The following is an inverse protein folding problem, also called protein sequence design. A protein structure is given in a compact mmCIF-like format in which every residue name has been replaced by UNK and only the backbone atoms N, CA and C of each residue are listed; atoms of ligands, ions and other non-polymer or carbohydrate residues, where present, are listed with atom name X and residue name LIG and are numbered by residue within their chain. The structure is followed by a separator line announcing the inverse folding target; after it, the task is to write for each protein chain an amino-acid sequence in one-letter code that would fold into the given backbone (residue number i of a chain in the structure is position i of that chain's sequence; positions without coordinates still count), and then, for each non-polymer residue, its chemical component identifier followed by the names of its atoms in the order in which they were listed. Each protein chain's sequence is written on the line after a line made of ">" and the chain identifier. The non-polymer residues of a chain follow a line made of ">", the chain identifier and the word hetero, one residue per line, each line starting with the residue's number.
data_IF_043002564200
#
_entry.id   IF_043002564200
#
_cell.length_a   1.000
_cell.length_b   1.000
_cell.length_c   1.000
_cell.angle_alpha   90.00
_cell.angle_beta   90.00
_cell.angle_gamma   90.00
#
_symmetry.space_group_name_H-M   'P 1'
#
loop_
_entity.id
_entity.type
_entity.pdbx_description
1 polymer ?
#
# COMPACT_ATOMS: atom_id res chain seq x y z
N UNK A 1 14.10 -1.67 13.52
CA UNK A 1 13.45 -1.72 12.15
C UNK A 1 12.80 -3.07 12.71
N UNK A 2 10.79 -2.84 12.71
CA UNK A 2 10.88 -4.23 12.67
C UNK A 2 10.25 -5.01 11.41
N UNK A 3 9.59 -6.05 11.33
CA UNK A 3 9.30 -6.87 10.20
C UNK A 3 8.19 -7.89 10.67
N UNK A 4 7.26 -8.00 9.63
CA UNK A 4 6.20 -9.08 9.95
C UNK A 4 5.74 -9.60 9.02
N UNK A 5 5.29 -10.78 8.71
CA UNK A 5 4.63 -11.54 7.93
C UNK A 5 3.27 -11.32 7.45
N UNK A 6 2.40 -10.97 6.65
CA UNK A 6 1.23 -10.53 6.44
C UNK A 6 0.56 -11.58 5.52
N UNK A 7 -0.81 -12.21 6.01
CA UNK A 7 -1.38 -13.59 4.99
C UNK A 7 -1.98 -12.11 4.05
N UNK A 8 -1.67 -12.81 2.45
CA UNK A 8 -2.13 -12.01 1.49
C UNK A 8 -2.48 -13.43 0.62
N UNK A 9 -3.66 -13.92 -0.06
CA UNK A 9 -4.48 -14.72 -0.79
C UNK A 9 -3.89 -16.48 0.19
N UNK A 10 -3.77 -17.14 -0.56
CA UNK A 10 -2.99 -18.63 0.24
C UNK A 10 -1.55 -17.86 0.69
N UNK A 11 -1.12 -17.05 0.87
CA UNK A 11 0.72 -16.91 0.81
C UNK A 11 0.89 -15.51 1.46
N UNK A 12 2.20 -14.83 1.33
CA UNK A 12 2.26 -14.03 2.24
C UNK A 12 3.39 -12.72 1.61
N UNK A 13 3.18 -11.62 2.06
CA UNK A 13 3.84 -10.48 1.89
C UNK A 13 4.33 -10.00 3.14
N UNK A 14 5.59 -9.42 2.92
CA UNK A 14 6.53 -9.26 3.50
C UNK A 14 5.89 -7.55 4.23
N UNK A 15 6.40 -7.04 5.31
CA UNK A 15 5.69 -5.69 5.68
C UNK A 15 7.05 -5.18 7.02
N UNK A 16 7.65 -4.05 6.52
CA UNK A 16 8.23 -3.21 7.28
C UNK A 16 8.11 -2.53 7.74
N UNK A 17 8.70 -2.19 8.58
CA UNK A 17 7.99 -0.50 9.55
C UNK A 17 8.97 0.07 10.56
N UNK A 18 8.85 0.77 10.99
CA UNK A 18 9.02 2.01 11.79
C UNK A 18 7.93 3.09 11.58
N UNK A 19 8.64 4.52 12.69
CA UNK A 19 7.72 5.12 12.80
C UNK A 19 7.87 6.25 11.75
N UNK A 20 8.95 6.20 10.53
CA UNK A 20 9.00 6.82 9.84
C UNK A 20 8.91 5.97 8.31
N UNK A 21 8.05 4.94 8.12
CA UNK A 21 7.47 4.30 6.95
C UNK A 21 7.26 2.85 7.03
N UNK A 22 6.18 2.76 6.54
CA UNK A 22 5.65 1.79 6.07
C UNK A 22 6.16 0.91 5.27
N UNK A 23 6.47 0.05 4.71
CA UNK A 23 6.73 -0.97 3.69
C UNK A 23 6.04 -1.86 3.29
N UNK A 24 5.68 -2.84 2.17
CA UNK A 24 5.42 -3.74 2.08
C UNK A 24 5.53 -4.14 0.39
N UNK A 25 6.13 -5.56 0.73
CA UNK A 25 6.95 -6.17 -0.27
C UNK A 25 6.81 -7.34 -0.74
N UNK A 26 6.60 -7.88 -2.41
CA UNK A 26 6.26 -8.97 -2.67
C UNK A 26 7.41 -9.45 -3.47
N UNK A 27 7.48 -10.05 -4.13
CA UNK A 27 8.39 -10.64 -5.40
C UNK A 27 8.36 -9.33 -6.63
N UNK A 28 7.36 -8.98 -7.00
CA UNK A 28 7.08 -7.71 -8.31
C UNK A 28 6.63 -6.58 -7.70
N UNK A 29 6.59 -6.58 -6.39
CA UNK A 29 5.54 -5.28 -5.52
C UNK A 29 6.12 -5.10 -4.76
N UNK A 30 6.62 -3.84 -4.68
CA UNK A 30 6.94 -2.99 -3.20
C UNK A 30 6.20 -1.60 -3.22
N UNK A 31 5.68 -1.31 -2.38
CA UNK A 31 4.75 -0.23 -1.63
C UNK A 31 5.62 0.53 -0.63
N UNK A 32 6.22 1.40 -0.63
CA UNK A 32 6.57 2.17 0.34
C UNK A 32 5.91 3.31 1.05
N UNK A 33 5.54 3.86 2.09
CA UNK A 33 4.55 4.79 2.44
C UNK A 33 5.40 5.32 3.26
N UNK A 34 5.81 7.08 3.39
CA UNK A 34 6.43 7.69 4.09
C UNK A 34 5.93 9.36 4.03
N UNK A 35 6.34 10.18 5.10
CA UNK A 35 5.61 11.20 5.24
C UNK A 35 5.73 12.14 3.80
N UNK A 36 4.59 12.14 3.63
CA UNK A 36 4.53 13.08 2.33
C UNK A 36 4.94 12.17 0.83
N UNK A 37 4.89 10.88 0.95
CA UNK A 37 5.47 9.94 -0.23
C UNK A 37 5.12 8.99 -0.21
N UNK A 38 4.90 8.83 -1.18
CA UNK A 38 3.97 7.07 -1.64
C UNK A 38 4.94 6.36 -2.93
N UNK A 39 5.54 5.48 -2.61
CA UNK A 39 6.65 5.14 -3.74
C UNK A 39 5.92 3.91 -3.83
N UNK A 40 5.90 2.79 -5.44
CA UNK A 40 5.33 1.86 -6.03
C UNK A 40 6.53 1.16 -6.98
N UNK A 41 6.74 0.27 -6.72
CA UNK A 41 7.84 -0.82 -7.68
C UNK A 41 7.03 -1.49 -8.43
N UNK A 42 7.06 -1.51 -9.49
CA UNK A 42 6.06 -2.03 -10.50
C UNK A 42 4.56 -1.87 -11.03
N UNK A 43 5.01 -0.12 -10.89
CA UNK A 43 3.95 0.49 -11.03
C UNK A 43 3.64 0.25 -12.68
N UNK A 44 2.18 0.49 -13.40
CA UNK A 44 1.46 0.59 -14.41
C UNK A 44 1.61 2.13 -14.82
N UNK A 45 0.08 2.52 -14.78
CA UNK A 45 -0.16 3.57 -14.62
C UNK A 45 -1.48 3.89 -13.53
N UNK A 46 -1.05 5.18 -13.43
CA UNK A 46 -1.69 6.66 -12.18
C UNK A 46 -2.56 7.25 -13.26
N UNK A 47 -3.97 6.91 -12.46
CA UNK A 47 -4.73 8.08 -12.41
C UNK A 47 -5.02 8.70 -10.79
N UNK A 48 -5.77 9.82 -10.98
CA UNK A 48 -6.43 10.22 -9.84
C UNK A 48 -7.74 11.17 -10.10
N UNK A 49 -8.63 11.05 -9.08
CA UNK A 49 -10.03 11.40 -9.44
C UNK A 49 -10.14 12.20 -8.11
N UNK A 50 -11.16 13.04 -8.21
CA UNK A 50 -11.91 13.69 -6.82
C UNK A 50 -13.10 12.81 -6.33
N UNK A 51 -13.74 12.97 -5.21
CA UNK A 51 -14.35 12.00 -4.46
C UNK A 51 -15.66 13.10 -3.50
N UNK A 52 -16.53 12.61 -3.43
CA UNK A 52 -17.60 13.69 -2.06
C UNK A 52 -17.52 14.69 -2.68
N UNK A 53 -17.70 15.39 -3.89
CA UNK A 53 -17.45 16.61 -4.41
C UNK A 53 -16.16 17.79 -3.73
N UNK A 54 -15.03 16.83 -4.06
CA UNK A 54 -14.14 17.47 -3.85
C UNK A 54 -13.38 17.30 -2.41
N UNK A 55 -14.02 16.11 -1.36
CA UNK A 55 -14.22 16.56 0.08
C UNK A 55 -12.70 15.26 -0.03
N UNK A 56 -12.82 14.36 -1.09
CA UNK A 56 -11.21 13.12 -1.05
C UNK A 56 -10.90 13.16 -2.17
N UNK A 57 -9.33 12.80 -2.55
CA UNK A 57 -8.61 12.41 -3.74
C UNK A 57 -8.53 11.20 -3.57
N UNK A 58 -9.05 10.08 -5.02
CA UNK A 58 -8.50 9.12 -4.98
C UNK A 58 -7.49 8.79 -5.83
N UNK A 59 -6.30 7.79 -5.81
CA UNK A 59 -4.95 8.31 -6.44
C UNK A 59 -5.29 6.39 -6.49
N UNK A 60 -5.43 6.17 -8.59
CA UNK A 60 -5.13 4.44 -8.84
C UNK A 60 -3.79 4.19 -9.28
N UNK A 61 -3.36 3.39 -8.58
CA UNK A 61 -1.84 3.18 -9.17
C UNK A 61 -2.43 1.73 -9.99
N UNK A 62 -2.10 0.95 -11.17
CA UNK A 62 -2.17 -0.44 -11.67
C UNK A 62 -0.65 -0.67 -11.63
N UNK A 63 -0.95 -2.18 -11.51
CA UNK A 63 0.33 -2.93 -11.62
C UNK A 63 -0.27 -4.62 -12.43
N UNK A 64 0.80 -5.10 -12.21
CA UNK A 64 0.82 -6.60 -12.42
C UNK A 64 0.47 -6.93 -11.24
N UNK A 65 -0.01 -8.54 -11.72
CA UNK A 65 -0.84 -9.29 -10.31
C UNK A 65 0.36 -9.45 -9.38
N UNK A 66 0.45 -9.44 -8.08
CA UNK A 66 1.00 -9.07 -7.30
C UNK A 66 1.27 -10.80 -7.16
N UNK A 67 2.67 -11.10 -7.35
CA UNK A 67 3.36 -12.38 -7.10
C UNK A 67 4.23 -12.34 -5.79
N UNK A 68 2.91 -13.42 -4.56
CA UNK A 68 3.63 -13.34 -3.48
C UNK A 68 4.53 -14.02 -3.10
N UNK A 69 5.38 -14.07 -1.82
CA UNK A 69 6.23 -15.07 -1.49
C UNK A 69 5.52 -16.28 -1.40
N UNK A 70 6.08 -17.64 -1.50
CA UNK A 70 5.68 -19.02 -1.26
C UNK A 70 5.90 -18.91 0.64
N UNK A 71 4.75 -20.13 0.77
CA UNK A 71 4.73 -20.70 2.06
C UNK A 71 6.08 -20.39 2.34
N UNK A 72 6.66 -21.41 2.27
CA UNK A 72 8.02 -22.00 2.60
C UNK A 72 9.36 -20.67 2.92
N UNK A 73 8.99 -19.47 2.16
CA UNK A 73 9.68 -18.54 2.17
C UNK A 73 9.31 -17.46 3.20
N UNK A 74 7.71 -17.87 3.36
CA UNK A 74 7.06 -16.67 4.61
C UNK A 74 7.75 -17.51 6.40
N UNK A 75 8.87 -17.00 6.59
CA UNK A 75 9.19 -17.10 7.86
C UNK A 75 8.52 -16.78 9.23
N UNK A 76 7.48 -17.16 9.10
CA UNK A 76 6.91 -16.92 10.46
C UNK A 76 5.09 -16.82 10.40
N UNK A 77 4.74 -16.77 11.71
CA UNK A 77 3.11 -16.48 11.35
C UNK A 77 2.73 -15.64 10.46
N UNK A 78 1.40 -16.02 9.91
CA UNK A 78 0.35 -15.13 9.11
C UNK A 78 -0.33 -14.45 9.92
N UNK A 79 -0.03 -13.09 9.82
CA UNK A 79 -1.33 -12.15 10.37
C UNK A 79 -2.16 -11.45 9.78
N UNK A 80 -3.04 -11.89 9.86
CA UNK A 80 -4.35 -10.98 9.24
C UNK A 80 -4.39 -9.86 9.40
N UNK A 81 -3.90 -9.14 10.99
CA UNK A 81 -4.19 -7.89 11.63
C UNK A 81 -2.94 -7.17 11.67
N UNK A 82 -2.23 -6.46 11.93
CA UNK A 82 -1.27 -5.75 12.58
C UNK A 82 -1.15 -4.32 13.09
N UNK A 83 -1.02 -4.41 14.17
CA UNK A 83 -1.14 -3.09 14.59
C UNK A 83 0.13 -2.48 15.28
N UNK A 84 0.90 -1.36 14.85
CA UNK A 84 2.35 -0.87 14.81
C UNK A 84 2.33 0.01 16.16
N UNK A 85 1.06 0.28 16.40
CA UNK A 85 0.92 1.79 16.99
C UNK A 85 0.91 3.75 16.28
N UNK A 86 1.61 3.24 14.94
CA UNK A 86 1.49 4.06 13.96
C UNK A 86 0.35 3.80 12.28
N UNK A 87 1.10 2.54 12.52
CA UNK A 87 0.06 1.81 10.92
C UNK A 87 -0.30 0.94 11.99
N UNK A 88 -2.12 0.79 11.20
CA UNK A 88 -2.65 -0.93 11.29
C UNK A 88 -2.91 -1.16 10.08
N UNK A 89 -2.44 -2.58 9.88
CA UNK A 89 -2.78 -3.03 8.70
C UNK A 89 -3.80 -4.72 8.65
N UNK A 90 -4.25 -4.34 7.98
CA UNK A 90 -5.42 -5.77 7.67
C UNK A 90 -5.24 -6.32 6.31
N UNK A 91 -4.96 -7.31 6.39
CA UNK A 91 -5.51 -8.48 5.42
C UNK A 91 -7.35 -8.71 5.35
N UNK A 92 -7.81 -8.39 3.87
CA UNK A 92 -9.23 -8.76 4.21
C UNK A 92 -9.18 -9.98 2.91
N UNK A 93 -9.53 -11.14 3.23
CA UNK A 93 -10.36 -12.23 2.86
C UNK A 93 -11.70 -12.44 1.91
N UNK A 94 -11.96 -12.47 0.79
CA UNK A 94 -13.49 -12.29 0.55
C UNK A 94 -13.51 -13.25 -0.46
N UNK A 95 -14.88 -13.58 -0.91
CA UNK A 95 -15.02 -14.14 -2.32
C UNK A 95 -15.02 -14.00 -3.37
N UNK A 96 -14.58 -12.32 -3.40
CA UNK A 96 -14.33 -11.57 -5.02
C UNK A 96 -12.86 -11.22 -4.86
N UNK A 97 -12.05 -11.35 -3.91
CA UNK A 97 -10.67 -11.45 -4.07
C UNK A 97 -10.07 -11.02 -2.57
N UNK A 98 -8.76 -10.96 -2.57
CA UNK A 98 -8.27 -10.32 -1.11
C UNK A 98 -7.29 -8.85 -1.53
N UNK A 99 -7.22 -8.10 -0.51
CA UNK A 99 -6.69 -7.02 -0.22
C UNK A 99 -6.01 -6.72 0.98
N UNK A 100 -5.30 -5.63 0.98
CA UNK A 100 -4.60 -5.45 1.98
C UNK A 100 -5.07 -3.47 2.29
N UNK A 101 -5.82 -3.52 3.50
CA UNK A 101 -5.74 -2.21 3.93
C UNK A 101 -5.07 -1.94 4.92
N UNK A 102 -3.97 -0.73 4.51
CA UNK A 102 -3.29 0.17 5.04
C UNK A 102 -3.82 1.54 5.95
N UNK A 103 -3.79 1.90 7.22
CA UNK A 103 -4.45 3.04 7.64
C UNK A 103 -2.80 3.77 8.33
N UNK A 104 -3.22 5.29 8.00
CA UNK A 104 -1.82 5.28 7.97
C UNK A 104 -1.51 6.62 8.91
N UNK A 105 -0.77 6.78 9.59
CA UNK A 105 -1.02 8.25 10.63
C UNK A 105 -1.02 9.66 9.91
N UNK A 106 -2.02 10.46 10.33
CA UNK A 106 -2.23 12.05 9.95
C UNK A 106 -0.67 12.94 9.23
N UNK A 107 0.33 12.28 10.06
CA UNK A 107 1.64 12.96 9.38
C UNK A 107 2.11 12.64 7.83
N UNK A 108 1.52 11.61 7.48
CA UNK A 108 1.33 10.75 6.61
C UNK A 108 0.68 11.22 5.01
N UNK A 109 -0.20 12.41 5.48
CA UNK A 109 -1.30 12.66 4.38
C UNK A 109 -2.21 11.99 3.35
N UNK A 110 -1.76 10.35 3.78
CA UNK A 110 -3.20 9.95 3.04
C UNK A 110 -3.83 9.33 4.03
N UNK A 111 -4.87 8.71 4.35
CA UNK A 111 -6.06 8.56 5.25
C UNK A 111 -6.02 7.07 5.45
N UNK A 112 -6.02 6.29 4.24
CA UNK A 112 -5.51 5.08 3.88
C UNK A 112 -4.86 4.40 2.80
N UNK A 113 -4.72 3.43 2.01
CA UNK A 113 -4.02 2.95 1.68
C UNK A 113 -4.89 1.45 1.21
N UNK A 114 -5.08 0.69 -0.01
CA UNK A 114 -5.64 -0.46 -0.53
C UNK A 114 -5.02 -1.20 -1.41
N UNK A 115 -3.95 -1.96 -1.19
CA UNK A 115 -3.62 -2.79 -1.99
C UNK A 115 -4.15 -4.04 -2.28
N UNK A 116 -4.86 -3.82 -4.01
CA UNK A 116 -5.43 -5.04 -3.93
C UNK A 116 -4.55 -6.00 -4.80
N UNK A 117 -5.43 -6.92 -5.68
CA UNK A 117 -4.49 -8.03 -6.62
C UNK A 117 -3.68 -7.05 -7.79
N UNK A 118 -4.28 -6.59 -8.86
CA UNK A 118 -3.35 -5.80 -9.62
C UNK A 118 -3.50 -3.73 -9.46
N UNK A 119 -4.17 -3.83 -8.61
CA UNK A 119 -4.33 -2.45 -8.81
C UNK A 119 -4.33 -1.81 -7.75
N UNK A 120 -3.44 -0.80 -7.05
CA UNK A 120 -3.30 -0.20 -5.33
C UNK A 120 -4.22 1.38 -5.20
N UNK A 121 -4.73 1.27 -4.38
CA UNK A 121 -5.64 2.53 -4.28
C UNK A 121 -5.07 3.46 -2.88
N UNK A 122 -5.15 4.76 -3.21
CA UNK A 122 -4.76 5.91 -1.89
C UNK A 122 -6.21 6.45 -1.97
N UNK A 123 -6.32 6.79 -0.53
CA UNK A 123 -7.27 7.80 -0.17
C UNK A 123 -6.24 8.87 0.18
N UNK A 124 -6.46 10.18 -0.37
CA UNK A 124 -5.81 11.58 0.52
C UNK A 124 -7.54 12.52 0.74
N UNK A 125 -6.80 13.09 1.83
CA UNK A 125 -8.15 14.55 2.06
C UNK A 125 -8.05 15.43 0.85
N UNK A 126 -9.08 15.63 0.46
CA UNK A 126 -9.41 16.64 -0.85
C UNK A 126 -8.65 17.94 -1.08
N UNK A 127 -7.99 18.53 0.24
CA UNK A 127 -7.40 19.80 -0.05
C UNK A 127 -5.54 19.54 -0.01
N UNK A 128 -5.45 18.35 -0.24
CA UNK A 128 -4.12 17.81 -1.05
C UNK A 128 -3.93 17.92 -1.93
N UNK A 129 -2.73 18.05 -2.67
CA UNK A 129 -2.27 17.56 -3.65
C UNK A 129 -1.22 17.16 -3.89
N UNK A 130 -1.49 16.44 -5.50
CA UNK A 130 -0.46 14.99 -5.35
C UNK A 130 0.20 15.46 -6.81
N UNK A 131 1.58 15.16 -6.71
CA UNK A 131 2.16 14.99 -8.29
C UNK A 131 3.09 13.45 -8.37
N UNK A 132 2.98 12.99 -9.70
CA UNK A 132 3.17 11.93 -10.05
C UNK A 132 4.33 11.99 -10.73
N UNK A 133 5.29 11.13 -10.07
CA UNK A 133 6.70 11.15 -11.13
C UNK A 133 6.69 9.54 -11.36
N UNK A 134 7.19 8.88 -12.78
CA UNK A 134 7.26 8.00 -13.07
C UNK A 134 8.02 7.30 -14.01
N UNK A 135 9.17 6.64 -13.43
CA UNK A 135 10.40 6.42 -13.62
C UNK A 135 10.95 4.91 -13.76
N UNK A 136 10.51 4.12 -14.99
CA UNK A 136 10.66 2.99 -15.57
C UNK A 136 9.04 2.43 -14.81
N UNK A 137 9.46 1.58 -14.05
CA UNK A 137 8.28 0.09 -13.01
C UNK A 137 8.28 1.16 -11.72
N UNK A 138 8.99 1.96 -11.34
CA UNK A 138 8.90 2.79 -10.18
C UNK A 138 7.61 4.02 -10.41
N UNK A 139 6.75 4.47 -9.43
CA UNK A 139 5.99 5.53 -9.32
C UNK A 139 6.39 6.13 -8.11
N UNK A 140 6.43 7.40 -7.69
CA UNK A 140 6.62 8.33 -6.77
C UNK A 140 5.80 9.40 -6.60
N UNK A 141 4.92 9.11 -5.95
CA UNK A 141 3.47 10.36 -5.14
C UNK A 141 4.08 11.41 -4.15
N UNK A 142 4.23 12.42 -4.63
CA UNK A 142 4.29 13.35 -3.85
C UNK A 142 3.21 14.16 -3.57
N UNK A 143 2.33 14.17 -1.81
CA UNK A 143 1.51 14.59 -1.22
C UNK A 143 1.65 15.84 -0.59
N UNK A 144 1.17 17.06 -0.84
CA UNK A 144 1.21 18.26 -0.65
C UNK A 144 -0.16 19.08 0.48
#
# INVERSE_FOLDING_TARGET
>A
MHHTVLRYKESCILAEYSPEYFRVKARNYELEVRPRIVSLKGCGNISASTLYRGRKKAVYISHQAIQCFRREECHGDLESEVNTGYFTVKATVTPHGDYLTILTPGSFLSDYIVVGEDMTYIQLPGGRDAYFERLADLCTIYIV
#
